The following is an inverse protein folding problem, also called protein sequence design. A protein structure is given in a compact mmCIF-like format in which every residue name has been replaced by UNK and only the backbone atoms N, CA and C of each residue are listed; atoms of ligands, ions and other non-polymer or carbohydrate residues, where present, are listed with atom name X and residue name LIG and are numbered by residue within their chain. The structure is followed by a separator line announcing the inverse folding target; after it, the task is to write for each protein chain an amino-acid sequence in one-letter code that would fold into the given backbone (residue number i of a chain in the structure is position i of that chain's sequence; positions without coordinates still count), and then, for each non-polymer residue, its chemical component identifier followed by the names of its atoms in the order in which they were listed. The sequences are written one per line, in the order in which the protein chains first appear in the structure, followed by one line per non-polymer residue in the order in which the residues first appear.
data_IF_432054162784
#
_entry.id   IF_432054162784
#
_cell.length_a   1.000
_cell.length_b   1.000
_cell.length_c   1.000
_cell.angle_alpha   90.00
_cell.angle_beta   90.00
_cell.angle_gamma   90.00
#
_symmetry.space_group_name_H-M   'P 1'
#
loop_
_entity.id
_entity.type
_entity.pdbx_description
1 polymer ?
#
# COMPACT_ATOMS: atom_id res chain seq x y z
N UNK A 1 35.60 2.33 -2.84
CA UNK A 1 34.72 1.31 -2.72
C UNK A 1 32.99 1.61 -2.06
N UNK A 2 32.00 2.34 -2.30
CA UNK A 2 31.27 2.93 -1.74
C UNK A 2 30.33 1.23 -2.15
N UNK A 3 29.96 0.67 -1.54
CA UNK A 3 28.81 -0.38 -1.65
C UNK A 3 26.94 0.19 -1.69
N UNK A 4 26.68 0.62 -2.98
CA UNK A 4 25.75 1.08 -3.17
C UNK A 4 25.00 -0.61 -2.60
N UNK A 5 23.98 -0.19 -1.40
CA UNK A 5 23.17 -1.20 -0.72
C UNK A 5 21.52 -1.29 -1.70
N UNK A 6 21.75 -1.99 -2.21
CA UNK A 6 20.94 -2.48 -3.08
C UNK A 6 19.75 -2.71 -1.76
N UNK A 7 18.56 -2.43 -2.16
CA UNK A 7 16.97 -2.93 -1.49
C UNK A 7 17.06 -4.57 -1.09
N UNK A 8 17.81 -4.94 -0.76
CA UNK A 8 17.62 -5.89 -0.42
C UNK A 8 16.73 -6.52 0.80
N UNK A 9 15.49 -7.02 1.00
CA UNK A 9 15.26 -7.89 2.29
C UNK A 9 16.29 -8.55 2.85
N UNK A 10 16.66 -7.73 4.27
CA UNK A 10 17.50 -7.95 5.05
C UNK A 10 17.11 -9.31 5.72
N UNK A 11 17.49 -10.05 4.56
CA UNK A 11 17.92 -11.76 5.52
C UNK A 11 18.68 -11.69 6.66
N UNK A 12 18.52 -11.19 7.71
CA UNK A 12 18.91 -11.37 8.74
C UNK A 12 19.30 -12.81 9.39
N UNK A 13 19.73 -13.57 8.87
CA UNK A 13 20.34 -14.44 9.61
C UNK A 13 21.13 -14.43 10.58
N UNK A 14 20.99 -13.91 11.53
CA UNK A 14 21.18 -14.00 13.38
C UNK A 14 21.00 -15.30 13.66
N UNK A 15 22.20 -16.11 13.81
CA UNK A 15 22.88 -16.85 14.67
C UNK A 15 22.07 -16.50 16.67
N UNK A 16 20.71 -16.68 16.63
CA UNK A 16 20.37 -16.45 17.73
C UNK A 16 20.53 -17.96 17.96
N UNK A 17 21.02 -18.30 18.16
CA UNK A 17 20.81 -19.48 19.97
C UNK A 17 20.69 -19.35 20.89
N UNK A 18 19.01 -18.98 21.25
CA UNK A 18 18.83 -19.22 22.48
C UNK A 18 17.41 -19.57 23.11
N UNK A 19 16.89 -20.34 23.68
CA UNK A 19 15.46 -20.78 23.51
C UNK A 19 14.75 -21.73 22.99
N UNK A 20 15.42 -22.67 22.24
CA UNK A 20 14.38 -23.79 22.54
C UNK A 20 14.29 -24.78 23.80
N UNK A 21 12.84 -24.79 24.03
CA UNK A 21 12.41 -25.59 24.67
C UNK A 21 10.90 -26.37 23.88
N UNK A 22 11.25 -27.47 23.06
CA UNK A 22 10.00 -28.04 23.17
C UNK A 22 9.84 -27.82 21.20
N UNK A 23 10.44 -27.21 20.64
CA UNK A 23 10.62 -27.62 19.01
C UNK A 23 11.34 -28.49 18.28
N UNK A 24 10.43 -29.14 17.28
CA UNK A 24 10.99 -29.81 16.46
C UNK A 24 12.28 -29.05 15.77
N UNK A 25 13.68 -30.22 16.16
CA UNK A 25 14.98 -29.98 15.93
C UNK A 25 15.10 -29.34 14.34
N UNK A 26 14.21 -29.28 13.55
CA UNK A 26 14.23 -29.43 11.96
C UNK A 26 13.75 -28.34 11.49
N UNK A 27 13.41 -26.94 12.36
CA UNK A 27 12.42 -26.15 11.98
C UNK A 27 13.60 -25.12 12.11
N UNK A 28 13.86 -23.88 11.27
CA UNK A 28 14.87 -22.73 10.72
C UNK A 28 13.71 -21.66 10.81
N UNK A 29 14.46 -20.66 10.93
CA UNK A 29 13.66 -19.19 10.65
C UNK A 29 14.37 -18.92 9.11
N UNK A 30 13.45 -18.88 7.93
CA UNK A 30 13.51 -19.06 6.57
C UNK A 30 13.35 -16.93 6.37
N UNK A 31 12.91 -16.37 6.97
CA UNK A 31 12.99 -14.89 6.80
C UNK A 31 12.71 -14.70 8.17
N UNK A 32 13.09 -13.42 8.42
CA UNK A 32 12.84 -12.26 9.36
C UNK A 32 11.85 -10.80 8.51
N UNK A 33 10.84 -10.53 8.31
CA UNK A 33 10.39 -9.47 7.45
C UNK A 33 10.02 -8.23 8.31
N UNK A 34 10.97 -7.08 8.41
CA UNK A 34 11.25 -6.14 8.87
C UNK A 34 10.05 -4.78 8.06
N UNK A 35 9.95 -3.92 8.50
CA UNK A 35 9.57 -2.62 7.82
C UNK A 35 10.74 -1.85 7.67
N UNK A 36 11.09 -1.80 6.69
CA UNK A 36 12.33 -0.98 6.08
C UNK A 36 11.87 0.52 5.52
N UNK A 37 12.79 1.44 5.68
CA UNK A 37 12.54 2.71 4.86
C UNK A 37 12.22 3.00 3.94
N UNK A 38 13.16 1.71 2.51
CA UNK A 38 12.26 1.52 1.00
C UNK A 38 10.93 1.19 0.87
N UNK A 39 10.49 -0.18 1.93
CA UNK A 39 9.09 -0.53 2.10
C UNK A 39 8.31 0.84 2.15
N UNK A 40 8.70 1.20 3.55
CA UNK A 40 7.62 2.15 3.68
C UNK A 40 6.98 3.48 2.72
N UNK A 41 8.07 3.99 2.09
CA UNK A 41 8.03 4.56 0.62
C UNK A 41 7.28 3.94 0.05
N UNK A 42 8.04 2.31 -0.74
CA UNK A 42 6.90 1.88 -1.65
C UNK A 42 5.34 1.51 -0.90
N UNK A 43 4.86 1.29 0.10
CA UNK A 43 3.50 1.32 0.57
C UNK A 43 2.90 2.64 0.57
N UNK A 44 3.83 3.42 0.61
CA UNK A 44 3.19 4.75 1.20
C UNK A 44 2.79 4.87 -0.34
N UNK A 45 3.50 5.08 -1.32
CA UNK A 45 3.53 5.49 -2.62
C UNK A 45 2.46 4.73 -3.31
N UNK A 46 2.37 2.92 -2.80
CA UNK A 46 1.19 2.28 -3.45
C UNK A 46 -0.41 2.52 -2.97
N UNK A 47 -0.15 2.63 -1.57
CA UNK A 47 -1.53 2.82 -0.73
C UNK A 47 -1.61 4.64 -0.97
N UNK A 48 -1.02 5.94 -1.37
CA UNK A 48 -1.60 6.55 -2.51
C UNK A 48 -2.14 6.33 -3.51
N UNK A 49 -1.50 5.93 -4.57
CA UNK A 49 -2.29 5.36 -5.94
C UNK A 49 -3.26 4.93 -5.53
N UNK A 50 -3.73 3.79 -4.83
CA UNK A 50 -4.58 2.92 -4.16
C UNK A 50 -6.02 3.85 -3.65
N UNK A 51 -5.69 5.06 -2.87
CA UNK A 51 -6.66 6.10 -2.20
C UNK A 51 -7.12 6.55 -4.01
N UNK A 52 -6.45 6.95 -4.99
CA UNK A 52 -6.78 7.89 -6.48
C UNK A 52 -8.08 6.29 -7.03
N UNK A 53 -7.22 4.77 -7.26
CA UNK A 53 -8.16 4.06 -7.34
C UNK A 53 -9.24 3.58 -6.90
N UNK A 54 -9.14 3.44 -5.43
CA UNK A 54 -10.27 2.57 -4.85
C UNK A 54 -11.33 3.91 -5.16
N UNK A 55 -11.00 5.50 -5.01
CA UNK A 55 -11.72 6.58 -4.39
C UNK A 55 -12.54 6.46 -6.17
N UNK A 56 -11.86 6.43 -7.22
CA UNK A 56 -12.72 6.21 -8.32
C UNK A 56 -13.29 5.22 -8.75
N UNK A 57 -13.03 3.55 -8.13
CA UNK A 57 -13.95 2.49 -8.62
C UNK A 57 -15.24 2.50 -7.68
N UNK A 58 -14.90 3.17 -6.22
CA UNK A 58 -16.13 3.27 -5.43
C UNK A 58 -16.95 4.12 -5.79
N UNK A 59 -16.48 5.27 -6.39
CA UNK A 59 -17.52 6.80 -6.98
C UNK A 59 -17.96 6.20 -8.23
N UNK A 60 -17.53 5.26 -9.28
CA UNK A 60 -17.85 4.59 -10.61
C UNK A 60 -19.56 3.69 -10.02
N UNK A 61 -18.85 2.70 -9.25
CA UNK A 61 -20.05 1.53 -8.72
C UNK A 61 -21.23 2.86 -8.32
N UNK A 62 -21.33 3.67 -6.99
CA UNK A 62 -21.84 4.79 -6.37
C UNK A 62 -23.12 4.57 -7.42
N UNK A 63 -22.22 5.65 -8.66
CA UNK A 63 -22.71 6.28 -9.63
C UNK A 63 -23.47 5.35 -10.82
N UNK A 64 -23.10 4.29 -10.82
CA UNK A 64 -23.48 3.34 -12.05
C UNK A 64 -24.95 2.78 -11.13
N UNK A 65 -24.98 2.75 -9.88
CA UNK A 65 -25.98 1.98 -9.55
C UNK A 65 -27.12 2.93 -8.81
N UNK A 66 -26.89 4.01 -8.58
CA UNK A 66 -28.12 4.85 -8.24
C UNK A 66 -28.18 6.06 -8.75
N UNK A 67 -26.83 6.24 -9.98
CA UNK A 67 -27.28 7.43 -10.96
C UNK A 67 -26.56 9.06 -10.04
N UNK A 68 -26.44 8.62 -9.07
CA UNK A 68 -25.85 9.87 -8.54
C UNK A 68 -24.90 10.10 -8.34
N UNK A 69 -24.58 11.71 -8.61
CA UNK A 69 -22.78 11.69 -8.19
C UNK A 69 -22.34 12.01 -6.60
N UNK A 70 -21.52 11.21 -6.05
CA UNK A 70 -21.19 11.50 -4.70
C UNK A 70 -20.71 13.19 -4.44
N UNK A 71 -21.12 13.47 -3.34
CA UNK A 71 -21.04 14.84 -2.81
C UNK A 71 -20.25 15.01 -1.61
N UNK A 72 -19.54 15.11 -1.01
CA UNK A 72 -18.43 15.11 0.18
C UNK A 72 -18.75 16.59 0.53
N UNK A 73 -19.92 17.32 0.81
CA UNK A 73 -20.17 18.41 1.36
C UNK A 73 -20.25 17.91 3.06
N UNK A 74 -19.48 17.72 4.10
CA UNK A 74 -20.23 17.78 5.54
C UNK A 74 -20.68 18.90 6.01
N UNK A 75 -20.07 19.90 5.92
CA UNK A 75 -20.21 21.25 6.08
C UNK A 75 -21.10 22.48 5.01
N UNK A 76 -22.11 23.54 5.43
CA UNK A 76 -22.23 24.32 4.55
C UNK A 76 -22.09 25.08 3.63
N UNK A 77 -21.82 24.91 2.19
CA UNK A 77 -21.04 25.72 1.74
C UNK A 77 -21.20 27.62 1.62
N UNK A 78 -20.16 28.01 1.52
CA UNK A 78 -20.37 29.56 1.50
C UNK A 78 -20.25 30.03 2.35
N UNK A 79 -19.14 29.84 3.95
CA UNK A 79 -19.50 30.62 5.07
C UNK A 79 -17.43 31.01 5.56
N UNK A 80 -16.87 30.20 4.35
CA UNK A 80 -15.61 30.89 4.45
C UNK A 80 -14.40 29.86 4.35
N UNK A 81 -13.26 30.18 4.44
CA UNK A 81 -12.15 28.91 4.70
C UNK A 81 -12.42 27.80 5.56
N UNK A 82 -12.77 28.30 6.39
CA UNK A 82 -13.28 27.48 7.80
C UNK A 82 -13.84 26.24 7.50
N UNK A 83 -14.89 26.00 6.39
CA UNK A 83 -15.54 24.91 6.00
C UNK A 83 -14.72 24.01 5.10
N UNK A 84 -13.96 24.19 4.43
CA UNK A 84 -12.87 23.82 4.05
C UNK A 84 -12.21 22.51 4.78
N UNK A 85 -11.53 23.60 5.92
CA UNK A 85 -10.84 22.80 7.21
C UNK A 85 -11.77 21.65 7.31
N UNK A 86 -12.84 22.63 7.99
CA UNK A 86 -14.01 21.49 8.58
C UNK A 86 -14.16 19.77 7.87
N UNK A 87 -14.58 20.27 6.50
CA UNK A 87 -14.79 19.04 5.87
C UNK A 87 -13.73 18.07 5.34
N UNK A 88 -12.26 18.39 5.87
CA UNK A 88 -11.19 18.01 5.57
C UNK A 88 -10.55 17.26 7.06
N UNK A 89 -11.16 17.73 8.08
CA UNK A 89 -11.06 16.92 9.31
C UNK A 89 -12.21 16.40 9.49
N UNK A 90 -13.24 16.32 8.92
CA UNK A 90 -14.05 15.33 8.87
C UNK A 90 -13.67 14.12 8.35
N UNK A 91 -12.98 14.33 7.23
CA UNK A 91 -12.67 13.05 6.52
C UNK A 91 -11.40 12.43 7.40
N UNK A 92 -10.54 13.11 7.74
CA UNK A 92 -9.74 12.62 8.72
C UNK A 92 -10.40 12.05 9.93
N UNK A 93 -11.28 12.34 10.60
CA UNK A 93 -11.81 11.33 11.64
C UNK A 93 -12.33 10.16 11.13
N UNK A 94 -13.21 10.41 10.25
CA UNK A 94 -13.88 9.48 9.39
C UNK A 94 -12.61 8.61 9.02
N UNK A 95 -11.68 8.54 8.62
CA UNK A 95 -10.31 7.90 8.19
C UNK A 95 -9.87 6.93 9.59
N UNK A 96 -9.64 7.82 10.87
CA UNK A 96 -9.35 7.54 11.62
C UNK A 96 -10.32 6.14 12.48
N UNK A 97 -11.30 6.31 12.52
CA UNK A 97 -12.46 5.76 13.13
C UNK A 97 -12.38 4.70 12.29
N UNK A 98 -12.23 4.61 10.86
CA UNK A 98 -12.29 3.70 9.98
C UNK A 98 -11.25 2.24 10.05
N UNK A 99 -9.70 2.97 11.08
CA UNK A 99 -9.15 1.96 11.02
C UNK A 99 -9.35 1.27 12.27
N UNK A 100 -9.69 1.06 13.17
CA UNK A 100 -10.73 0.31 14.26
C UNK A 100 -11.24 -0.69 13.69
N UNK A 101 -12.50 -0.41 13.12
CA UNK A 101 -13.06 -1.94 12.39
C UNK A 101 -12.14 -2.60 11.73
N UNK A 102 -10.82 -1.99 10.64
CA UNK A 102 -10.18 -2.86 10.19
C UNK A 102 -9.19 -3.82 11.01
N UNK A 103 -8.24 -3.01 12.00
CA UNK A 103 -7.70 -3.98 12.97
C UNK A 103 -8.12 -4.85 13.53
N UNK A 104 -9.22 -4.25 13.95
CA UNK A 104 -10.17 -5.42 14.86
C UNK A 104 -10.37 -6.44 14.17
N UNK A 105 -11.41 -6.20 12.85
CA UNK A 105 -11.20 -7.82 11.89
C UNK A 105 -9.82 -8.78 12.00
N UNK A 106 -8.62 -7.77 12.04
CA UNK A 106 -7.72 -9.15 12.23
C UNK A 106 -7.53 -9.78 13.46
N UNK A 107 -8.01 -9.18 14.58
CA UNK A 107 -8.05 -9.67 15.97
C UNK A 107 -9.22 -10.55 15.85
N UNK A 108 -10.08 -10.42 14.70
CA UNK A 108 -11.44 -11.30 15.12
C UNK A 108 -11.03 -12.03 14.63
N UNK A 109 -10.24 -12.42 13.13
CA UNK A 109 -9.36 -13.65 12.23
C UNK A 109 -8.53 -14.43 13.43
N UNK A 110 -7.79 -13.44 14.10
CA UNK A 110 -6.41 -14.46 14.86
C UNK A 110 -7.38 -15.40 16.50
N UNK A 111 -8.45 -15.14 16.89
CA UNK A 111 -9.31 -15.80 17.57
C UNK A 111 -9.65 -16.29 16.95
N UNK A 112 -10.36 -16.27 15.57
CA UNK A 112 -11.14 -17.37 15.09
C UNK A 112 -10.07 -18.74 15.49
N UNK A 113 -8.64 -18.45 14.50
CA UNK A 113 -7.64 -19.92 14.91
C UNK A 113 -6.73 -20.22 16.31
N UNK A 114 -7.38 -19.56 17.17
CA UNK A 114 -7.01 -20.03 18.82
C UNK A 114 -5.88 -18.50 19.42
N UNK A 115 -5.32 -17.75 18.40
CA UNK A 115 -4.48 -16.67 18.77
C UNK A 115 -5.31 -15.46 19.75
N UNK A 116 -4.55 -14.63 20.71
CA UNK A 116 -4.87 -13.52 21.58
C UNK A 116 -4.03 -12.76 20.99
N UNK A 117 -5.42 -11.67 20.28
CA UNK A 117 -5.12 -10.37 19.32
C UNK A 117 -4.67 -9.47 20.69
N UNK A 118 -3.81 -8.79 20.35
CA UNK A 118 -3.24 -7.46 21.07
C UNK A 118 -3.34 -6.47 19.97
N UNK A 119 -3.77 -5.07 20.24
CA UNK A 119 -3.88 -3.88 19.52
C UNK A 119 -3.22 -2.86 20.16
N UNK A 120 -2.37 -2.12 18.83
CA UNK A 120 -1.49 -0.97 19.57
C UNK A 120 -1.60 0.11 18.24
N UNK A 121 -0.68 1.43 18.30
CA UNK A 121 -0.47 2.28 17.56
C UNK A 121 1.32 3.02 17.47
N UNK A 122 1.30 2.71 16.46
CA UNK A 122 2.97 2.96 16.35
C UNK A 122 3.21 4.25 15.23
N UNK A 123 4.19 4.57 15.17
CA UNK A 123 4.67 5.68 14.15
C UNK A 123 5.99 5.20 13.47
N UNK A 124 5.60 4.88 12.22
CA UNK A 124 6.55 4.40 11.58
C UNK A 124 7.54 5.92 10.74
N UNK A 125 9.05 5.37 11.37
CA UNK A 125 9.64 6.76 10.64
C UNK A 125 9.64 8.06 11.17
N UNK A 126 8.91 7.97 12.45
CA UNK A 126 8.41 9.49 12.91
C UNK A 126 7.24 10.30 11.84
N UNK A 127 6.95 9.85 10.77
CA UNK A 127 5.80 10.40 9.87
C UNK A 127 4.69 9.24 9.91
N UNK A 128 4.70 8.59 9.36
CA UNK A 128 3.71 7.76 9.38
C UNK A 128 2.83 7.24 10.83
N UNK A 129 1.52 7.54 11.03
CA UNK A 129 0.76 6.56 12.27
C UNK A 129 0.44 5.59 11.66
N UNK A 130 0.59 4.22 12.33
CA UNK A 130 -0.39 2.91 11.69
C UNK A 130 -0.99 2.46 12.96
N UNK A 131 -2.29 1.76 12.80
CA UNK A 131 -2.52 1.01 13.55
C UNK A 131 -2.11 -0.78 13.62
N UNK A 132 -2.06 -1.67 14.66
CA UNK A 132 -2.08 -2.69 14.24
C UNK A 132 -2.35 -3.63 15.04
N UNK A 133 -3.12 -5.17 14.67
CA UNK A 133 -3.39 -6.17 15.92
C UNK A 133 -1.78 -7.17 15.36
N UNK A 134 -1.59 -7.71 16.81
CA UNK A 134 -0.53 -8.35 16.50
C UNK A 134 -0.74 -9.92 18.16
N UNK A 135 -0.29 -10.94 17.74
CA UNK A 135 -0.25 -12.06 18.65
C UNK A 135 1.07 -12.75 18.84
N UNK A 136 1.28 -13.68 19.78
CA UNK A 136 1.66 -14.47 19.71
C UNK A 136 2.10 -16.35 19.36
N UNK A 137 0.76 -16.24 18.44
CA UNK A 137 -0.03 -17.72 18.27
C UNK A 137 1.02 -17.40 16.70
N UNK A 138 1.27 -19.02 16.62
CA UNK A 138 1.83 -19.18 15.35
C UNK A 138 0.23 -19.93 14.52
N UNK A 139 0.75 -19.34 13.38
CA UNK A 139 -0.09 -19.47 12.14
C UNK A 139 0.16 -20.85 10.84
N UNK A 140 -0.38 -21.41 10.50
CA UNK A 140 -0.20 -22.02 9.10
C UNK A 140 -0.10 -20.65 8.07
N UNK A 141 0.76 -21.01 7.15
CA UNK A 141 0.59 -20.13 5.92
C UNK A 141 -0.61 -19.73 5.82
N UNK A 142 -1.87 -20.50 5.11
CA UNK A 142 -2.89 -19.84 4.95
C UNK A 142 -4.39 -19.46 6.11
N UNK A 143 -3.95 -20.11 7.13
CA UNK A 143 -4.26 -18.80 8.06
C UNK A 143 -4.26 -17.57 7.96
N UNK A 144 -2.77 -17.66 8.32
CA UNK A 144 -2.35 -15.84 8.10
C UNK A 144 -2.43 -15.53 7.02
N UNK A 145 -2.84 -15.93 5.88
CA UNK A 145 -2.94 -15.20 4.70
C UNK A 145 -4.75 -14.58 4.72
N UNK A 146 -5.09 -15.74 5.59
CA UNK A 146 -6.38 -15.26 5.56
C UNK A 146 -6.71 -14.17 7.00
N UNK A 147 -6.13 -13.96 7.92
CA UNK A 147 -5.95 -13.18 8.99
C UNK A 147 -5.80 -11.54 8.35
N UNK A 148 -5.06 -12.00 7.43
CA UNK A 148 -3.96 -10.22 6.83
C UNK A 148 -5.36 -9.86 5.60
N UNK A 149 -6.40 -10.89 4.63
CA UNK A 149 -7.04 -10.25 3.79
C UNK A 149 -8.24 -10.31 4.18
N UNK A 150 -8.79 -10.46 5.49
CA UNK A 150 -10.05 -10.57 6.62
C UNK A 150 -10.51 -9.37 6.83
N UNK A 151 -9.73 -8.01 6.98
CA UNK A 151 -10.46 -6.95 7.03
C UNK A 151 -10.77 -6.00 5.49
N UNK A 152 -10.16 -6.03 4.61
CA UNK A 152 -9.87 -5.57 3.02
C UNK A 152 -11.62 -6.40 2.67
N UNK A 153 -11.56 -7.78 2.66
CA UNK A 153 -12.73 -8.48 1.67
C UNK A 153 -13.62 -7.78 2.75
N UNK A 154 -14.10 -8.22 3.96
CA UNK A 154 -15.18 -8.32 4.95
C UNK A 154 -15.78 -7.03 4.90
N UNK A 155 -14.66 -5.70 4.64
CA UNK A 155 -15.52 -4.32 4.78
C UNK A 155 -15.78 -3.90 3.78
N UNK A 156 -15.38 -4.65 2.62
CA UNK A 156 -15.09 -4.35 1.18
C UNK A 156 -16.95 -5.40 0.77
N UNK A 157 -16.77 -6.61 1.44
CA UNK A 157 -18.31 -7.37 0.74
C UNK A 157 -19.57 -6.78 1.34
N UNK A 158 -19.42 -6.20 2.96
CA UNK A 158 -20.38 -5.03 3.68
C UNK A 158 -20.43 -4.07 3.07
N UNK A 159 -19.81 -3.11 2.87
CA UNK A 159 -19.78 -1.83 2.98
C UNK A 159 -20.70 -1.39 1.54
N UNK A 160 -20.14 -2.12 -0.03
CA UNK A 160 -20.51 -2.16 -0.86
C UNK A 160 -22.03 -2.03 -0.76
N UNK A 161 -22.82 -3.11 -0.47
CA UNK A 161 -24.06 -3.18 -0.74
C UNK A 161 -24.41 -2.29 0.30
N UNK A 162 -23.92 -2.08 1.73
CA UNK A 162 -24.83 -1.26 1.90
C UNK A 162 -24.13 0.53 1.74
N UNK A 163 -23.70 0.59 1.22
CA UNK A 163 -23.66 2.02 0.27
C UNK A 163 -24.73 2.29 -0.88
N UNK A 164 -24.39 0.98 -1.21
CA UNK A 164 -25.46 1.12 -2.40
C UNK A 164 -27.41 0.87 -2.12
N UNK A 165 -27.33 -0.23 -1.08
CA UNK A 165 -28.90 -0.04 -0.51
C UNK A 165 -29.51 1.28 -0.04
N UNK A 166 -28.35 1.93 0.71
CA UNK A 166 -29.06 2.95 1.70
C UNK A 166 -28.28 4.37 0.74
N UNK A 167 -27.98 3.83 -0.38
CA UNK A 167 -27.50 5.70 -1.43
C UNK A 167 -26.45 5.99 -0.54
N UNK A 168 -25.52 5.51 0.35
CA UNK A 168 -24.86 6.28 1.58
C UNK A 168 -23.16 6.53 0.14
N UNK A 169 -23.41 7.65 -0.14
CA UNK A 169 -21.47 7.70 -0.89
C UNK A 169 -20.95 7.87 0.38
N UNK A 170 -21.13 8.68 1.43
CA UNK A 170 -19.88 8.84 2.00
C UNK A 170 -19.29 7.61 2.61
N UNK A 171 -19.81 6.54 2.54
CA UNK A 171 -18.92 5.13 2.59
C UNK A 171 -17.86 5.02 1.27
N UNK A 172 -17.95 5.82 0.73
CA UNK A 172 -16.65 5.93 -0.53
C UNK A 172 -15.48 5.89 0.10
N UNK A 173 -15.47 7.29 1.45
CA UNK A 173 -14.35 7.42 2.04
C UNK A 173 -14.23 6.34 2.58
N UNK A 174 -14.38 5.82 3.68
CA UNK A 174 -14.29 4.12 4.30
C UNK A 174 -13.51 2.85 3.29
N UNK A 175 -14.63 3.02 2.55
CA UNK A 175 -14.00 1.83 1.29
C UNK A 175 -12.70 1.86 0.72
N UNK A 176 -12.41 3.51 0.11
CA UNK A 176 -11.25 3.73 0.00
C UNK A 176 -9.75 3.47 0.85
N UNK A 177 -10.29 4.13 2.13
CA UNK A 177 -9.12 3.53 3.06
C UNK A 177 -8.87 2.72 2.82
N UNK A 178 -9.65 1.45 3.52
CA UNK A 178 -9.30 0.18 3.55
C UNK A 178 -8.95 -0.36 2.52
N UNK A 179 -9.11 -0.07 1.18
CA UNK A 179 -8.76 -0.81 0.35
C UNK A 179 -6.94 -0.32 0.40
N UNK A 180 -6.57 1.04 0.68
CA UNK A 180 -5.71 1.35 0.75
C UNK A 180 -4.36 1.16 1.88
N UNK A 181 -5.32 0.87 2.50
CA UNK A 181 -4.84 0.42 3.73
C UNK A 181 -4.16 -0.77 3.70
N UNK A 182 -4.89 -1.38 3.44
CA UNK A 182 -4.49 -3.02 3.00
C UNK A 182 -3.07 -3.52 2.41
N UNK A 183 -2.71 -2.35 1.48
CA UNK A 183 -1.56 -2.46 0.75
C UNK A 183 -0.55 -3.57 1.88
N UNK A 184 -0.38 -2.96 3.22
CA UNK A 184 0.89 -3.87 3.50
C UNK A 184 0.07 -5.32 3.98
N UNK A 185 -0.98 -5.40 4.18
CA UNK A 185 -1.73 -6.85 4.04
C UNK A 185 -1.54 -8.35 2.94
N UNK A 186 -1.77 -6.90 1.79
CA UNK A 186 -1.43 -7.58 0.74
C UNK A 186 -0.13 -7.74 0.48
N UNK A 187 0.74 -6.83 0.74
CA UNK A 187 2.29 -7.27 0.90
C UNK A 187 2.65 -8.40 1.10
N UNK A 188 2.50 -8.31 2.27
CA UNK A 188 2.37 -9.66 3.42
C UNK A 188 2.05 -10.90 2.47
N UNK A 189 0.76 -11.18 2.03
CA UNK A 189 -0.01 -12.03 1.53
C UNK A 189 1.02 -12.45 0.56
N UNK A 190 1.68 -11.97 -0.71
CA UNK A 190 2.26 -11.96 -1.70
C UNK A 190 3.48 -12.66 -0.96
N UNK A 191 4.14 -12.01 -0.05
CA UNK A 191 5.75 -12.70 0.24
C UNK A 191 5.50 -13.95 0.96
N UNK A 192 4.66 -14.02 1.64
CA UNK A 192 4.30 -15.43 2.40
C UNK A 192 3.87 -16.38 1.83
N UNK A 193 2.64 -15.94 0.90
CA UNK A 193 2.51 -17.09 -0.65
C UNK A 193 3.38 -17.71 -0.95
N UNK A 194 4.86 -16.67 -1.84
CA UNK A 194 6.01 -17.29 -2.31
C UNK A 194 6.79 -18.26 -1.29
N UNK A 195 6.36 -18.69 -0.54
CA UNK A 195 7.03 -19.71 0.20
C UNK A 195 5.80 -20.87 0.64
N UNK A 196 6.69 -22.54 0.39
CA UNK A 196 5.70 -23.57 0.73
C UNK A 196 4.48 -23.51 1.70
N UNK A 197 3.78 -24.47 1.57
CA UNK A 197 2.23 -24.06 2.09
C UNK A 197 2.42 -24.94 3.38
N UNK A 198 3.28 -25.18 3.98
CA UNK A 198 4.30 -26.30 4.98
C UNK A 198 4.51 -25.11 6.44
N UNK A 199 5.24 -24.18 5.84
CA UNK A 199 5.62 -23.11 6.48
C UNK A 199 4.73 -22.57 7.82
N UNK A 200 5.23 -22.08 8.59
CA UNK A 200 4.87 -21.49 9.82
C UNK A 200 4.85 -19.65 9.79
N UNK A 201 4.08 -19.15 10.22
CA UNK A 201 4.46 -18.18 10.59
C UNK A 201 3.98 -17.48 11.77
N UNK A 202 5.02 -16.27 12.65
CA UNK A 202 4.73 -16.10 13.62
C UNK A 202 5.05 -14.26 13.46
N UNK A 203 4.23 -14.03 13.95
CA UNK A 203 3.62 -12.15 14.04
C UNK A 203 4.44 -11.99 15.57
N UNK A 204 5.10 -10.94 15.37
CA UNK A 204 5.48 -10.15 16.55
C UNK A 204 5.87 -8.84 15.90
N UNK A 205 5.92 -8.11 17.19
CA UNK A 205 5.80 -6.14 17.41
C UNK A 205 6.66 -5.74 15.94
N UNK A 206 7.57 -5.84 15.67
CA UNK A 206 8.43 -5.32 14.62
C UNK A 206 8.35 -6.33 13.32
N UNK A 207 7.71 -7.09 13.13
CA UNK A 207 7.39 -7.65 12.10
C UNK A 207 7.01 -9.30 11.88
N UNK A 208 7.26 -10.08 10.89
CA UNK A 208 6.99 -11.33 10.91
C UNK A 208 8.10 -12.15 10.15
N UNK A 209 8.27 -13.17 11.51
CA UNK A 209 9.30 -14.62 10.82
C UNK A 209 8.35 -15.71 9.93
N UNK A 210 9.20 -16.24 9.51
CA UNK A 210 8.66 -17.13 8.25
C UNK A 210 9.64 -18.77 8.76
N UNK A 211 9.01 -19.28 9.76
CA UNK A 211 9.58 -20.93 9.96
C UNK A 211 9.18 -21.77 8.76
N UNK A 212 10.32 -22.74 8.92
CA UNK A 212 10.26 -23.78 8.01
C UNK A 212 11.52 -24.55 7.56
N UNK A 213 11.51 -25.81 6.90
CA UNK A 213 12.88 -26.38 6.92
C UNK A 213 13.76 -25.88 6.32
N UNK A 214 15.39 -26.42 6.64
CA UNK A 214 16.36 -25.39 6.21
C UNK A 214 16.82 -25.93 4.52
N UNK A 215 15.76 -26.82 3.90
CA UNK A 215 15.95 -26.81 2.40
C UNK A 215 14.61 -25.64 2.00
N UNK A 216 13.82 -25.33 2.87
CA UNK A 216 12.28 -24.53 1.99
C UNK A 216 13.39 -23.38 1.26
N UNK A 217 12.57 -23.15 0.30
CA UNK A 217 13.03 -21.56 -0.22
C UNK A 217 11.85 -20.66 -0.52
N UNK A 218 11.70 -19.53 -0.98
CA UNK A 218 10.48 -18.77 -1.29
C UNK A 218 10.98 -19.12 -3.16
N UNK A 219 9.85 -19.35 -3.76
CA UNK A 219 10.11 -19.18 -5.24
C UNK A 219 10.68 -18.23 -5.93
N UNK A 220 11.65 -17.82 -6.40
CA UNK A 220 12.88 -17.06 -6.89
C UNK A 220 11.91 -16.08 -8.14
N UNK A 221 11.21 -16.48 -8.47
CA UNK A 221 10.15 -15.90 -10.32
C UNK A 221 9.07 -15.99 -9.89
N UNK A 222 8.47 -15.95 -8.69
CA UNK A 222 7.08 -15.63 -7.95
C UNK A 222 6.27 -14.15 -9.16
N UNK A 223 5.42 -14.64 -9.86
CA UNK A 223 4.69 -13.37 -10.55
C UNK A 223 4.31 -12.65 -9.65
N UNK A 224 4.13 -12.86 -8.24
CA UNK A 224 3.50 -12.04 -7.40
C UNK A 224 4.44 -10.52 -7.28
N UNK A 225 6.37 -11.37 -7.60
CA UNK A 225 7.31 -10.38 -7.00
C UNK A 225 7.19 -9.66 -8.50
N UNK A 226 7.20 -9.65 -9.54
CA UNK A 226 7.73 -9.12 -10.72
C UNK A 226 6.02 -8.10 -10.83
N UNK A 227 5.06 -8.53 -10.15
CA UNK A 227 3.56 -7.65 -10.38
C UNK A 227 3.88 -6.70 -8.77
N UNK A 228 4.69 -7.18 -8.26
CA UNK A 228 4.86 -6.51 -6.59
C UNK A 228 5.78 -5.24 -7.36
N UNK A 229 7.11 -5.88 -8.04
CA UNK A 229 7.97 -4.76 -8.57
C UNK A 229 7.45 -3.85 -9.50
N UNK A 230 6.81 -3.90 -10.51
CA UNK A 230 6.01 -3.65 -11.13
C UNK A 230 4.85 -2.31 -10.95
N UNK A 231 4.53 -2.64 -9.88
CA UNK A 231 3.24 -1.74 -8.84
C UNK A 231 4.22 -1.06 -8.11
N UNK A 232 4.94 -1.38 -7.23
CA UNK A 232 6.32 -0.41 -6.97
C UNK A 232 7.04 0.40 -7.43
N UNK A 233 6.97 0.26 -8.73
CA UNK A 233 8.16 1.22 -9.55
C UNK A 233 6.75 1.95 -9.52
N UNK A 234 5.68 1.71 -10.47
CA UNK A 234 4.86 2.28 -11.06
C UNK A 234 4.40 3.90 -10.08
N UNK A 235 4.28 3.03 -8.66
CA UNK A 235 3.26 4.12 -7.59
C UNK A 235 4.18 4.58 -7.32
N UNK A 236 5.80 4.76 -7.29
CA UNK A 236 6.92 5.50 -6.69
C UNK A 236 6.58 6.59 -7.61
N UNK A 237 6.89 6.09 -9.04
CA UNK A 237 7.18 7.12 -10.23
C UNK A 237 5.44 8.09 -10.42
N UNK A 238 4.41 7.26 -10.66
CA UNK A 238 3.53 8.33 -10.64
C UNK A 238 3.36 9.42 -8.77
N UNK A 239 3.57 8.93 -8.21
CA UNK A 239 3.47 9.80 -6.47
C UNK A 239 4.63 10.98 -6.82
N UNK A 240 5.46 10.59 -7.45
CA UNK A 240 6.97 11.90 -7.68
C UNK A 240 6.70 12.61 -8.86
N UNK A 241 5.97 12.33 -9.84
CA UNK A 241 5.50 12.99 -10.85
C UNK A 241 4.19 13.97 -9.92
N UNK A 242 3.47 13.53 -9.56
CA UNK A 242 2.35 14.21 -9.09
C UNK A 242 2.37 15.39 -7.95
N UNK A 243 3.67 14.70 -7.05
CA UNK A 243 4.13 15.69 -6.29
C UNK A 243 5.06 16.59 -6.82
N UNK A 244 5.48 16.47 -8.10
CA UNK A 244 6.30 17.28 -8.90
C UNK A 244 5.18 18.38 -9.32
N UNK A 245 4.20 18.07 -9.92
CA UNK A 245 3.58 18.60 -10.65
C UNK A 245 2.83 19.45 -10.15
N UNK A 246 1.84 18.93 -8.70
CA UNK A 246 1.03 19.61 -7.77
C UNK A 246 1.66 20.24 -6.83
N UNK A 247 3.01 20.63 -6.68
CA UNK A 247 3.97 21.35 -5.83
C UNK A 247 4.98 22.36 -6.29
N UNK A 248 5.95 21.36 -6.78
CA UNK A 248 6.66 21.44 -8.18
C UNK A 248 6.46 22.69 -9.19
N UNK A 249 5.62 21.99 -10.15
CA UNK A 249 5.34 22.87 -11.29
C UNK A 249 4.86 24.10 -11.21
N UNK A 250 3.35 24.63 -10.03
CA UNK A 250 2.91 25.53 -9.91
C UNK A 250 4.11 26.51 -9.20
N UNK A 251 4.53 26.39 -8.38
CA UNK A 251 5.56 27.68 -7.81
C UNK A 251 6.43 27.57 -8.95
N UNK A 252 7.28 27.32 -9.72
CA UNK A 252 8.29 27.24 -10.33
C UNK A 252 7.67 28.18 -11.55
N UNK A 253 6.58 27.36 -12.16
CA UNK A 253 5.54 28.60 -13.01
C UNK A 253 5.55 29.78 -12.64
N UNK A 254 4.78 30.35 -11.61
CA UNK A 254 4.85 31.42 -10.92
C UNK A 254 5.64 31.86 -10.51
N UNK A 255 6.43 31.22 -10.44
CA UNK A 255 8.07 32.68 -10.20
C UNK A 255 8.62 32.90 -11.59
N UNK A 256 8.55 31.97 -12.98
CA UNK A 256 9.31 32.72 -13.55
C UNK A 256 7.73 33.68 -14.99
N UNK A 257 7.05 33.43 -14.12
CA UNK A 257 5.80 34.77 -14.62
C UNK A 257 4.95 34.32 -15.64
N UNK A 258 5.27 32.76 -15.75
CA UNK A 258 4.04 31.86 -17.10
C UNK A 258 2.99 32.20 -16.41
N UNK A 259 2.06 32.49 -17.66
CA UNK A 259 0.62 33.05 -17.43
C UNK A 259 -0.21 31.68 -17.61
N UNK A 260 0.16 31.04 -18.56
CA UNK A 260 -0.48 29.41 -19.13
C UNK A 260 0.38 28.63 -19.19
N UNK A 261 0.05 27.21 -19.02
CA UNK A 261 0.88 26.31 -19.63
C UNK A 261 -0.19 24.69 -19.86
N UNK A 262 0.09 24.39 -20.64
CA UNK A 262 -0.86 23.33 -20.92
C UNK A 262 -0.13 21.81 -21.28
N UNK A 263 -0.11 21.26 -20.92
CA UNK A 263 1.22 19.29 -21.33
C UNK A 263 -0.29 18.45 -21.73
N UNK A 264 -0.34 17.94 -22.57
CA UNK A 264 -1.56 17.08 -23.53
C UNK A 264 -2.61 17.71 -23.69
N UNK A 265 -3.86 16.79 -23.62
CA UNK A 265 -5.20 16.85 -24.47
C UNK A 265 -6.05 17.32 -23.17
N UNK A 266 -6.82 17.89 -22.27
CA UNK A 266 -7.79 18.04 -21.38
C UNK A 266 -8.82 17.23 -22.43
N UNK A 267 -9.06 16.25 -21.35
CA UNK A 267 -10.04 15.48 -21.31
C UNK A 267 -10.04 14.33 -21.75
N UNK A 268 -8.36 13.90 -21.98
CA UNK A 268 -8.04 12.45 -22.56
C UNK A 268 -7.14 12.23 -21.79
N UNK A 269 -6.97 10.55 -22.07
CA UNK A 269 -5.66 9.71 -21.45
C UNK A 269 -3.81 10.59 -21.75
N UNK A 270 -3.56 11.23 -22.47
CA UNK A 270 -2.61 12.05 -22.67
C UNK A 270 -2.59 13.43 -22.08
N UNK A 271 -3.63 13.93 -21.08
CA UNK A 271 -4.01 14.68 -20.49
C UNK A 271 -2.65 14.84 -18.99
N UNK A 272 -1.28 15.76 -19.12
CA UNK A 272 -0.96 15.25 -17.76
C UNK A 272 -0.81 17.07 -16.78
N UNK A 273 -0.86 18.11 -17.14
CA UNK A 273 -0.85 18.69 -16.08
C UNK A 273 -1.38 20.39 -17.15
N UNK A 274 -2.18 21.37 -16.35
CA UNK A 274 -2.72 22.60 -16.77
C UNK A 274 -1.70 23.74 -15.35
N UNK A 275 -1.68 24.92 -15.70
CA UNK A 275 -1.59 25.94 -15.22
C UNK A 275 -1.56 26.80 -15.44
N UNK A 276 -2.71 27.64 -14.59
CA UNK A 276 -2.88 29.38 -15.21
C UNK A 276 -2.72 30.59 -13.96
N UNK A 277 -2.47 31.16 -14.06
CA UNK A 277 -1.79 32.26 -13.38
C UNK A 277 -2.39 33.89 -14.08
N UNK A 278 -3.70 34.11 -13.07
CA UNK A 278 -4.13 35.52 -13.37
C UNK A 278 -4.34 36.45 -12.65
N UNK A 279 -4.68 37.83 -12.50
CA UNK A 279 -4.16 38.55 -11.74
C UNK A 279 -5.23 37.83 -10.40
N UNK A 280 -6.29 37.42 -10.58
CA UNK A 280 -7.41 37.33 -9.57
C UNK A 280 -7.33 35.27 -8.91
N UNK A 281 -6.86 34.76 -9.87
CA UNK A 281 -6.98 33.13 -9.37
C UNK A 281 -5.20 32.49 -10.21
N UNK A 282 -4.94 31.27 -9.36
CA UNK A 282 -4.10 30.57 -9.42
C UNK A 282 -4.66 29.37 -9.84
N UNK A 283 -4.78 28.84 -10.66
CA UNK A 283 -5.59 27.23 -10.92
C UNK A 283 -3.96 26.19 -11.39
N UNK A 284 -4.57 25.09 -11.27
CA UNK A 284 -3.54 23.76 -11.86
C UNK A 284 -4.49 22.32 -11.46
N UNK A 285 -4.11 21.74 -13.06
CA UNK A 285 -4.77 20.02 -13.02
C UNK A 285 -3.77 19.18 -12.81
N UNK A 286 -3.53 18.31 -12.51
CA UNK A 286 -2.99 17.40 -12.81
C UNK A 286 -3.96 16.23 -13.62
N UNK A 287 -3.01 15.42 -14.70
CA UNK A 287 -4.21 14.41 -15.48
C UNK A 287 -4.02 13.19 -15.65
N UNK A 288 -4.80 11.97 -16.12
CA UNK A 288 -4.26 10.74 -15.96
C UNK A 288 -2.88 10.33 -16.74
N UNK A 289 -2.27 11.25 -17.38
CA UNK A 289 -0.80 10.92 -18.37
C UNK A 289 0.18 10.24 -17.14
N UNK A 290 -0.18 11.32 -16.12
CA UNK A 290 0.57 10.73 -14.90
C UNK A 290 0.63 9.11 -14.65
N UNK A 291 -0.70 8.30 -14.53
CA UNK A 291 -1.09 6.93 -14.50
C UNK A 291 -0.19 6.02 -15.62
N UNK A 292 -0.27 7.03 -16.22
CA UNK A 292 0.72 6.36 -17.79
C UNK A 292 2.26 6.43 -17.71
N UNK A 293 3.03 6.97 -17.01
CA UNK A 293 3.75 7.38 -17.07
C UNK A 293 4.47 6.36 -16.04
N UNK A 294 3.70 6.76 -15.18
CA UNK A 294 3.89 5.42 -13.79
C UNK A 294 3.64 4.45 -14.10
N UNK A 295 2.75 3.38 -14.96
CA UNK A 295 2.97 2.33 -16.10
C UNK A 295 3.97 1.80 -16.08
N UNK A 296 4.28 2.94 -17.18
CA UNK A 296 5.46 2.79 -18.25
C UNK A 296 6.92 2.57 -17.13
N UNK A 297 7.09 3.28 -16.35
CA UNK A 297 8.27 3.29 -15.26
C UNK A 297 8.22 1.66 -14.56
N UNK A 298 7.16 1.61 -14.14
CA UNK A 298 6.72 0.00 -13.67
C UNK A 298 7.20 -1.00 -13.64
N UNK A 299 6.56 -1.07 -15.19
CA UNK A 299 7.01 -2.45 -16.34
C UNK A 299 8.52 -2.29 -16.81
N UNK A 300 9.37 -1.05 -16.96
CA UNK A 300 10.86 -1.00 -17.02
C UNK A 300 11.47 -1.53 -15.58
N UNK A 301 11.08 -0.85 -14.51
CA UNK A 301 11.76 -1.50 -13.24
C UNK A 301 11.31 -2.75 -12.95
N UNK A 302 10.48 -3.26 -12.97
CA UNK A 302 10.22 -4.92 -12.85
C UNK A 302 11.03 -5.49 -14.05
N UNK A 303 11.08 -5.13 -15.06
CA UNK A 303 12.04 -5.83 -16.01
C UNK A 303 13.20 -6.15 -15.45
N UNK A 304 14.17 -4.84 -15.60
CA UNK A 304 14.90 -4.81 -15.25
C UNK A 304 15.60 -5.62 -14.02
N UNK A 305 13.62 -5.80 -12.35
CA UNK A 305 14.85 -6.10 -11.41
C UNK A 305 14.90 -7.59 -11.58
N UNK A 306 13.77 -8.29 -12.75
CA UNK A 306 13.72 -9.37 -13.00
C UNK A 306 15.32 -10.15 -13.62
N UNK A 307 15.65 -9.46 -14.51
CA UNK A 307 16.75 -9.66 -15.28
C UNK A 307 18.42 -9.47 -14.42
N UNK A 308 18.18 -8.51 -13.17
CA UNK A 308 19.42 -8.55 -12.46
C UNK A 308 19.16 -9.28 -11.29
N UNK A 309 18.15 -10.20 -11.09
CA UNK A 309 18.07 -11.41 -10.27
C UNK A 309 18.12 -12.77 -10.83
N UNK A 310 17.79 -12.40 -12.39
CA UNK A 310 18.04 -14.10 -12.98
C UNK A 310 19.83 -13.82 -13.27
N UNK A 311 20.88 -13.12 -13.57
CA UNK A 311 22.07 -13.27 -13.79
C UNK A 311 22.86 -13.49 -12.19
N UNK A 312 22.29 -13.44 -10.92
CA UNK A 312 22.81 -13.64 -9.75
C UNK A 312 22.57 -15.09 -9.23
N UNK A 313 21.27 -15.37 -9.93
CA UNK A 313 21.10 -17.11 -9.54
C UNK A 313 22.05 -17.74 -10.36
N UNK A 314 22.55 -17.38 -11.77
CA UNK A 314 23.40 -18.01 -12.57
C UNK A 314 24.71 -17.93 -12.16
N UNK A 315 25.43 -16.63 -11.12
CA UNK A 315 26.26 -16.21 -10.58
C UNK A 315 26.57 -17.76 -9.65
N UNK A 316 25.76 -17.76 -8.86
CA UNK A 316 25.47 -18.24 -7.26
C UNK A 316 25.72 -20.11 -7.54
N UNK A 317 25.26 -20.14 -9.25
CA UNK A 317 25.45 -21.54 -9.53
C UNK A 317 26.62 -22.11 -9.98
N UNK A 318 27.64 -21.07 -10.66
CA UNK A 318 28.96 -21.32 -10.88
C UNK A 318 29.77 -21.02 -10.05
N UNK A 319 29.30 -20.37 -9.07
CA UNK A 319 30.37 -20.97 -8.25
C UNK A 319 30.58 -21.75 -6.77
N UNK A 320 29.35 -22.55 -6.89
CA UNK A 320 28.90 -23.83 -6.00
C UNK A 320 29.20 -25.15 -6.85
N UNK A 321 29.87 -24.56 -8.01
CA UNK A 321 30.55 -26.18 -8.45
C UNK A 321 32.06 -26.29 -9.05
#
# INVERSE_FOLDING_TARGET
GGRLSTVCYVVSVNDASMATAGRDDSETVLADLELTRGLTIQMTAIGTLGMVVGWTIFSTIYQATTGQTASFQFAPPGIGWWTDALNVLIIVILGTVFIVPHEWLHGLAIRYYGGEARYGVGVAHFILPYAYATTDHEFSRNQFVVVLLTPLVVLTLLGVPLMIAFEWDWLIVPLTLNAAGAVADIWMTLTVVSYPAHVRIVDHEAGVRILGRDTDRPRSLSITTVVWDALSGAAVAAFGVLVLLAIGGPLLLSLLGVESLTIGTPGTITYLFSFTNTPTEISFGVGPAVLSIGATVGLVYAFLRSYLRGERALDEDVDAQ
#
